data_IF_123851530626
#
_entry.id   IF_123851530626
#
_cell.length_a   1.000
_cell.length_b   1.000
_cell.length_c   1.000
_cell.angle_alpha   90.00
_cell.angle_beta   90.00
_cell.angle_gamma   90.00
#
_symmetry.space_group_name_H-M   'P 1'
#
loop_
_entity.id
_entity.type
_entity.pdbx_description
1 polymer ?
#
# COMPACT_ATOMS: atom_id res chain seq x y z
N UNK A 1 -72.00 12.56 56.64
CA UNK A 1 -71.79 11.87 55.52
C UNK A 1 -71.33 13.43 54.56
N UNK A 2 -70.56 13.81 53.92
CA UNK A 2 -70.10 14.20 53.27
C UNK A 2 -70.33 14.03 51.66
N UNK A 3 -71.14 14.35 50.71
CA UNK A 3 -71.23 13.80 49.35
C UNK A 3 -69.83 13.82 48.70
N UNK A 4 -69.37 12.91 48.31
CA UNK A 4 -68.26 13.02 47.49
C UNK A 4 -68.18 14.02 46.07
N UNK A 5 -67.57 14.97 45.77
CA UNK A 5 -67.61 16.11 44.61
C UNK A 5 -67.10 15.24 43.48
N UNK A 6 -68.74 15.39 42.82
CA UNK A 6 -68.46 14.62 41.65
C UNK A 6 -68.02 14.49 40.81
N UNK A 7 -66.62 13.51 40.35
CA UNK A 7 -65.94 13.29 39.37
C UNK A 7 -66.39 14.45 38.09
N UNK A 8 -65.59 15.61 37.79
CA UNK A 8 -65.69 16.30 36.82
C UNK A 8 -65.61 16.12 35.80
N UNK A 9 -67.23 16.13 34.92
CA UNK A 9 -66.74 15.23 33.55
C UNK A 9 -66.37 16.81 33.02
N UNK A 10 -65.08 16.59 31.98
CA UNK A 10 -64.09 17.50 31.24
C UNK A 10 -65.34 18.24 30.49
N UNK A 11 -64.86 18.81 30.14
CA UNK A 11 -65.97 19.58 29.02
C UNK A 11 -65.70 19.46 27.28
N UNK A 12 -66.81 19.43 26.77
CA UNK A 12 -66.21 19.21 25.41
C UNK A 12 -65.15 20.29 24.76
N UNK A 13 -65.44 21.38 25.43
CA UNK A 13 -64.41 23.01 24.85
C UNK A 13 -63.50 22.55 24.95
N UNK A 14 -62.75 22.27 26.58
CA UNK A 14 -61.69 21.76 26.89
C UNK A 14 -61.24 20.19 26.26
N UNK A 15 -61.96 19.64 26.09
CA UNK A 15 -61.55 18.33 25.22
C UNK A 15 -61.09 18.86 23.49
N UNK A 16 -61.73 19.78 22.85
CA UNK A 16 -61.28 20.12 21.76
C UNK A 16 -60.01 21.16 22.16
N UNK A 17 -60.02 21.91 22.81
CA UNK A 17 -58.59 22.12 23.28
C UNK A 17 -57.75 21.31 23.41
N UNK A 18 -57.62 20.37 24.07
CA UNK A 18 -56.74 19.25 24.02
C UNK A 18 -56.30 18.72 22.56
N UNK A 19 -57.36 18.41 21.97
CA UNK A 19 -57.43 17.66 20.44
C UNK A 19 -56.25 18.85 19.71
N UNK A 20 -57.00 20.19 19.68
CA UNK A 20 -56.27 20.87 18.79
C UNK A 20 -54.31 21.31 19.73
N UNK A 21 -54.30 21.12 20.88
CA UNK A 21 -53.23 21.03 21.36
C UNK A 21 -52.19 19.87 20.92
N UNK A 22 -52.81 18.86 20.87
CA UNK A 22 -52.00 17.47 20.60
C UNK A 22 -51.99 17.11 19.37
N UNK A 23 -52.62 18.08 18.23
CA UNK A 23 -52.30 17.99 16.61
C UNK A 23 -53.42 16.72 16.44
N UNK A 24 -54.58 16.09 16.81
CA UNK A 24 -55.27 15.16 16.45
C UNK A 24 -56.54 15.21 15.78
N UNK A 25 -56.34 16.33 14.80
CA UNK A 25 -57.36 16.53 14.25
C UNK A 25 -58.25 15.65 13.36
N UNK A 26 -57.34 14.71 13.09
CA UNK A 26 -57.90 13.57 12.03
C UNK A 26 -58.97 12.26 12.56
N UNK A 27 -58.52 12.45 13.86
CA UNK A 27 -59.12 11.40 15.07
C UNK A 27 -60.14 12.26 15.67
N UNK A 28 -60.46 13.19 15.81
CA UNK A 28 -61.39 14.06 16.72
C UNK A 28 -63.00 13.64 16.73
N UNK A 29 -63.72 12.67 15.65
CA UNK A 29 -64.48 11.88 15.46
C UNK A 29 -64.35 11.10 16.64
N UNK A 30 -63.18 10.14 16.64
CA UNK A 30 -63.03 9.01 17.44
C UNK A 30 -62.77 9.33 18.90
N UNK A 31 -62.40 10.77 19.43
CA UNK A 31 -61.64 11.35 20.59
C UNK A 31 -63.88 11.62 21.14
N UNK A 32 -64.14 12.51 20.19
CA UNK A 32 -65.30 12.53 20.86
C UNK A 32 -65.95 11.48 21.09
N UNK A 33 -66.38 10.48 20.04
CA UNK A 33 -67.55 9.28 20.29
C UNK A 33 -66.79 8.16 21.55
N UNK A 34 -64.99 8.66 21.85
CA UNK A 34 -65.14 7.76 23.03
C UNK A 34 -65.41 8.91 24.16
N UNK A 35 -65.16 10.22 24.18
CA UNK A 35 -65.48 10.86 25.74
C UNK A 35 -67.21 10.57 25.75
N UNK A 36 -67.96 9.95 24.43
CA UNK A 36 -69.50 9.88 25.07
C UNK A 36 -69.33 8.60 25.44
N UNK A 37 -68.78 7.91 25.19
CA UNK A 37 -68.93 6.51 25.94
C UNK A 37 -69.47 6.38 27.10
N UNK A 38 -69.48 5.02 27.79
CA UNK A 38 -69.63 4.62 29.06
C UNK A 38 -68.18 4.81 29.95
N UNK A 39 -68.32 4.17 31.27
CA UNK A 39 -66.94 4.71 32.16
C UNK A 39 -66.45 3.17 31.84
N UNK A 40 -67.25 2.43 31.61
CA UNK A 40 -66.38 0.99 31.80
C UNK A 40 -66.10 0.40 30.40
N UNK A 41 -66.94 0.77 29.46
CA UNK A 41 -66.24 0.97 27.87
C UNK A 41 -65.01 1.57 27.73
N UNK A 42 -65.16 2.75 28.32
CA UNK A 42 -63.59 3.50 28.39
C UNK A 42 -62.72 2.82 28.63
N UNK A 43 -62.38 2.34 29.47
CA UNK A 43 -61.45 1.69 30.85
C UNK A 43 -60.72 0.08 29.66
N UNK A 44 -62.45 -0.06 29.63
CA UNK A 44 -61.67 -1.69 28.36
C UNK A 44 -61.31 -1.12 27.15
N UNK A 45 -61.48 -0.34 26.36
CA UNK A 45 -60.85 -0.01 25.23
C UNK A 45 -59.36 0.40 25.42
N UNK A 46 -59.37 2.02 26.84
CA UNK A 46 -57.76 1.78 26.63
C UNK A 46 -56.98 0.63 26.94
N UNK A 47 -57.36 -0.52 27.91
CA UNK A 47 -56.33 -1.74 28.22
C UNK A 47 -56.31 -2.24 26.85
N UNK A 48 -57.33 -2.36 25.98
CA UNK A 48 -57.41 -2.79 24.58
C UNK A 48 -56.16 -2.22 23.66
N UNK A 49 -56.24 -1.14 23.74
CA UNK A 49 -55.46 0.06 23.01
C UNK A 49 -54.10 -0.16 23.30
N UNK A 50 -53.64 -0.13 25.29
CA UNK A 50 -52.25 -0.30 25.69
C UNK A 50 -51.84 -1.56 25.10
N UNK A 51 -52.67 -2.73 25.28
CA UNK A 51 -52.48 -4.24 24.77
C UNK A 51 -51.93 -3.96 23.32
N UNK A 52 -52.41 -3.93 22.87
CA UNK A 52 -52.39 -3.28 21.22
C UNK A 52 -50.76 -2.70 21.31
N UNK A 53 -50.60 -1.45 21.14
CA UNK A 53 -49.27 -0.84 21.39
C UNK A 53 -48.23 -1.26 21.96
N UNK A 54 -48.48 -2.37 23.00
CA UNK A 54 -47.52 -3.09 23.59
C UNK A 54 -47.02 -3.95 22.67
N UNK A 55 -47.75 -4.66 22.25
CA UNK A 55 -47.54 -5.60 21.44
C UNK A 55 -46.77 -5.17 20.08
N UNK A 56 -47.30 -4.48 19.38
CA UNK A 56 -46.85 -3.42 18.04
C UNK A 56 -44.89 -2.71 18.65
N UNK A 57 -44.97 -2.29 19.93
CA UNK A 57 -43.92 -2.11 20.18
C UNK A 57 -42.78 -3.36 20.62
N UNK A 58 -43.36 -4.02 21.18
CA UNK A 58 -42.53 -5.64 21.21
C UNK A 58 -41.79 -6.13 19.75
N UNK A 59 -43.19 -5.97 18.72
CA UNK A 59 -42.95 -6.52 17.46
C UNK A 59 -41.46 -5.98 16.90
N UNK A 60 -42.06 -4.16 17.15
CA UNK A 60 -40.81 -3.32 16.47
C UNK A 60 -39.05 -3.33 17.09
N UNK A 61 -39.46 -3.29 18.70
CA UNK A 61 -37.87 -4.11 19.05
C UNK A 61 -37.67 -5.09 18.72
N UNK A 62 -38.47 -6.35 18.23
CA UNK A 62 -37.44 -7.26 18.20
C UNK A 62 -37.35 -7.29 16.18
N UNK A 63 -37.87 -6.32 15.69
CA UNK A 63 -37.11 -6.12 13.72
C UNK A 63 -36.04 -5.17 14.51
N UNK A 64 -35.56 -4.37 15.34
CA UNK A 64 -34.73 -3.73 15.36
C UNK A 64 -33.35 -4.59 16.13
N UNK A 65 -33.51 -5.81 16.85
CA UNK A 65 -33.00 -6.26 16.99
C UNK A 65 -32.58 -7.28 16.09
N UNK A 66 -32.98 -7.61 14.87
CA UNK A 66 -32.79 -8.61 14.18
C UNK A 66 -31.98 -7.50 12.87
N UNK A 67 -32.56 -6.70 12.84
CA UNK A 67 -31.57 -5.35 11.52
C UNK A 67 -30.46 -5.46 12.70
N UNK A 68 -30.10 -5.39 13.80
CA UNK A 68 -28.65 -4.91 14.44
C UNK A 68 -27.52 -6.24 14.05
N UNK A 69 -28.57 -7.27 14.61
CA UNK A 69 -28.09 -8.62 14.50
C UNK A 69 -27.73 -9.05 12.52
N UNK A 70 -28.28 -8.63 11.83
CA UNK A 70 -27.96 -8.77 10.09
C UNK A 70 -27.06 -7.28 9.62
N UNK A 71 -27.17 -5.87 10.46
CA UNK A 71 -25.60 -5.57 10.14
C UNK A 71 -24.65 -5.86 10.78
N UNK A 72 -24.38 -6.40 11.96
CA UNK A 72 -23.37 -6.93 12.78
C UNK A 72 -22.60 -8.21 11.92
N UNK A 73 -23.47 -9.02 11.44
CA UNK A 73 -23.60 -9.96 10.43
C UNK A 73 -22.90 -9.30 9.16
N UNK A 74 -23.20 -8.49 8.07
CA UNK A 74 -22.32 -7.79 7.07
C UNK A 74 -21.29 -7.04 7.48
N UNK A 75 -21.44 -6.40 8.50
CA UNK A 75 -19.73 -6.06 8.93
C UNK A 75 -18.97 -6.63 8.74
N UNK A 76 -18.92 -8.09 9.59
CA UNK A 76 -18.00 -9.31 9.44
C UNK A 76 -17.97 -9.66 8.02
N UNK A 77 -18.77 -9.87 7.44
CA UNK A 77 -18.62 -10.33 5.99
C UNK A 77 -17.74 -9.63 5.22
N UNK A 78 -17.88 -7.94 5.10
CA UNK A 78 -17.06 -7.12 4.75
C UNK A 78 -15.58 -7.08 5.56
N UNK A 79 -15.84 -7.25 6.76
CA UNK A 79 -14.10 -7.74 7.22
C UNK A 79 -13.84 -8.56 6.87
N UNK A 80 -13.88 -9.41 6.09
CA UNK A 80 -13.36 -10.68 5.17
C UNK A 80 -12.67 -10.28 4.25
N UNK A 81 -13.58 -9.72 3.33
CA UNK A 81 -13.66 -9.26 1.61
C UNK A 81 -12.90 -8.06 1.92
N UNK A 82 -12.36 -7.25 2.72
CA UNK A 82 -12.04 -6.03 2.97
C UNK A 82 -10.25 -5.85 1.98
N UNK A 83 -10.36 -5.17 0.71
CA UNK A 83 -9.11 -4.63 0.03
C UNK A 83 -8.79 -3.80 -0.08
N UNK A 84 -7.27 -3.04 -0.29
CA UNK A 84 -7.23 -1.82 -0.73
C UNK A 84 -7.69 -1.64 -2.13
N UNK A 85 -8.04 -0.44 -2.49
CA UNK A 85 -8.28 -0.22 -3.61
C UNK A 85 -7.52 -0.24 -5.03
N UNK A 86 -7.44 0.16 -6.21
CA UNK A 86 -6.27 -0.35 -7.29
C UNK A 86 -5.43 1.11 -7.19
N UNK A 87 -6.11 2.28 -6.66
CA UNK A 87 -5.68 3.57 -6.33
C UNK A 87 -4.54 3.18 -5.41
N UNK A 88 -5.28 2.61 -4.00
CA UNK A 88 -4.42 2.48 -2.60
C UNK A 88 -3.23 1.25 -3.16
N UNK A 89 -3.34 0.78 -3.63
CA UNK A 89 -2.32 -0.77 -4.06
C UNK A 89 -0.99 -0.31 -5.06
N UNK A 90 -1.61 1.10 -6.20
CA UNK A 90 -0.30 1.85 -6.55
C UNK A 90 0.34 2.51 -6.07
N UNK A 91 -0.46 3.40 -4.85
CA UNK A 91 0.23 4.21 -4.05
C UNK A 91 1.27 3.32 -2.94
N UNK A 92 0.88 2.24 -2.70
CA UNK A 92 1.67 1.40 -1.43
C UNK A 92 2.55 0.70 -2.40
N UNK A 93 2.45 0.38 -3.79
CA UNK A 93 3.61 -0.17 -4.67
C UNK A 93 4.87 1.09 -5.12
N UNK A 94 3.96 1.98 -5.04
CA UNK A 94 5.37 3.02 -5.21
C UNK A 94 5.98 3.21 -4.05
N UNK A 95 5.05 3.14 -2.24
CA UNK A 95 5.91 3.41 -1.44
C UNK A 95 7.12 2.54 -1.00
N UNK A 96 6.53 0.99 -1.38
CA UNK A 96 7.48 -0.15 -1.24
C UNK A 96 9.11 0.22 -2.30
N UNK A 97 8.60 0.51 -2.95
CA UNK A 97 9.52 0.75 -4.47
C UNK A 97 10.66 1.68 -3.68
N UNK A 98 10.08 3.00 -3.36
CA UNK A 98 10.94 3.88 -2.83
C UNK A 98 11.69 3.47 -1.31
N UNK A 99 11.24 2.60 -0.56
CA UNK A 99 12.16 2.39 0.27
C UNK A 99 13.07 1.19 0.02
N UNK A 100 13.29 0.28 -1.24
CA UNK A 100 14.09 -0.62 -2.11
C UNK A 100 15.01 0.04 -2.52
N UNK A 101 15.17 1.67 -3.29
CA UNK A 101 15.85 1.93 -3.30
C UNK A 101 16.72 3.01 -2.59
N UNK A 102 15.91 3.53 -1.43
CA UNK A 102 16.42 4.34 -0.58
C UNK A 102 17.49 3.28 0.28
N UNK A 103 19.05 3.62 1.02
CA UNK A 103 19.41 2.96 1.63
C UNK A 103 18.69 2.79 3.27
N UNK A 104 18.82 1.32 3.38
CA UNK A 104 17.90 1.13 4.52
C UNK A 104 18.93 -0.01 5.47
N UNK A 105 18.85 0.17 6.47
CA UNK A 105 19.65 -1.15 7.59
C UNK A 105 19.38 -2.38 7.76
N UNK A 106 18.18 -2.89 7.00
CA UNK A 106 17.71 -4.03 6.76
C UNK A 106 16.57 -4.20 5.59
N UNK A 107 16.68 -5.48 4.91
CA UNK A 107 15.82 -5.10 3.77
C UNK A 107 14.61 -6.37 3.98
N UNK A 108 14.80 -6.88 4.74
CA UNK A 108 13.86 -7.89 5.98
C UNK A 108 12.90 -6.96 6.14
N UNK A 109 12.96 -6.09 6.73
CA UNK A 109 12.14 -5.10 7.90
C UNK A 109 11.16 -3.94 6.74
N UNK A 110 11.51 -3.98 5.27
CA UNK A 110 10.74 -2.90 4.45
C UNK A 110 9.26 -2.98 4.73
N UNK A 111 8.57 -4.05 4.60
CA UNK A 111 6.61 -4.11 5.34
C UNK A 111 6.56 -3.15 6.23
N UNK A 112 7.87 -3.47 7.42
CA UNK A 112 7.40 -2.39 8.59
C UNK A 112 7.85 -1.39 8.14
N UNK A 113 8.70 -0.56 7.70
CA UNK A 113 9.17 1.21 7.92
C UNK A 113 7.63 1.29 7.00
N UNK A 114 7.21 0.73 5.62
CA UNK A 114 6.38 1.35 4.97
C UNK A 114 5.03 1.51 6.02
N UNK A 115 4.80 0.42 6.78
CA UNK A 115 4.09 0.56 7.98
C UNK A 115 4.00 1.27 8.85
N UNK A 116 5.02 1.71 9.26
CA UNK A 116 5.44 3.06 10.37
C UNK A 116 4.93 4.55 9.60
N UNK A 117 5.68 4.36 8.66
CA UNK A 117 5.04 5.70 7.40
C UNK A 117 3.39 5.73 6.99
N UNK A 118 2.99 5.04 6.70
CA UNK A 118 1.55 4.61 6.77
C UNK A 118 0.79 5.38 7.95
N UNK A 119 1.56 4.57 9.04
CA UNK A 119 1.09 5.00 10.49
C UNK A 119 0.81 6.94 10.64
N UNK A 120 2.53 7.49 10.46
CA UNK A 120 2.79 8.42 10.83
C UNK A 120 2.11 9.71 9.68
N UNK A 121 2.02 9.25 8.40
CA UNK A 121 1.02 9.90 7.29
C UNK A 121 -0.41 9.14 6.75
N UNK A 122 -0.86 8.50 7.60
CA UNK A 122 -2.59 8.53 7.56
C UNK A 122 -3.60 9.22 6.36
N UNK A 123 -3.24 10.36 6.97
CA UNK A 123 -4.39 11.17 6.35
C UNK A 123 -3.99 12.15 5.22
N UNK A 124 -2.76 12.02 5.15
CA UNK A 124 -2.27 12.53 3.54
C UNK A 124 -2.63 11.21 2.52
N UNK A 125 -1.99 9.90 2.67
CA UNK A 125 -2.41 8.76 2.70
C UNK A 125 -3.53 8.41 1.87
N UNK A 126 -4.52 8.90 3.18
CA UNK A 126 -6.29 8.65 2.68
C UNK A 126 -6.51 7.62 3.34
N UNK A 127 -5.46 6.69 3.94
CA UNK A 127 -5.55 5.48 4.54
C UNK A 127 -6.18 5.71 6.02
N UNK A 128 -6.69 6.64 6.68
CA UNK A 128 -7.01 6.51 7.73
C UNK A 128 -7.47 5.05 8.62
N UNK A 129 -8.14 4.65 8.27
CA UNK A 129 -8.86 2.72 8.42
C UNK A 129 -7.44 2.27 9.03
N UNK A 130 -6.57 2.63 8.47
CA UNK A 130 -4.91 2.02 8.62
C UNK A 130 -4.98 1.87 10.03
N UNK A 131 -5.12 3.07 11.27
CA UNK A 131 -4.71 3.61 12.60
C UNK A 131 -6.29 3.04 12.89
N UNK A 132 -7.18 2.91 12.97
CA UNK A 132 -8.53 3.00 13.74
C UNK A 132 -8.71 0.96 13.77
N UNK A 133 -8.56 0.64 12.54
CA UNK A 133 -9.53 -0.52 12.23
C UNK A 133 -7.91 -1.99 12.23
N UNK A 134 -8.10 -2.30 12.76
CA UNK A 134 -7.18 -3.66 12.69
C UNK A 134 -7.44 -4.68 11.66
N UNK A 135 -8.73 -5.09 11.14
CA UNK A 135 -8.59 -6.09 10.17
C UNK A 135 -8.11 -5.07 8.80
N UNK A 136 -8.31 -4.07 8.75
CA UNK A 136 -7.72 -2.89 7.86
C UNK A 136 -6.09 -2.93 7.30
N UNK A 137 -5.48 -3.11 8.41
CA UNK A 137 -4.41 -2.86 9.11
C UNK A 137 -3.75 -4.55 8.45
N UNK A 138 -4.37 -5.32 8.83
CA UNK A 138 -3.70 -6.60 8.55
C UNK A 138 -3.74 -7.00 7.00
N UNK A 139 -4.82 -6.60 6.59
CA UNK A 139 -5.32 -6.59 4.68
C UNK A 139 -3.92 -5.56 4.05
N UNK A 140 -3.81 -4.25 4.68
CA UNK A 140 -3.14 -3.62 4.06
C UNK A 140 -1.45 -4.03 4.12
N UNK A 141 -0.81 -4.69 5.30
CA UNK A 141 0.36 -5.42 5.94
C UNK A 141 0.64 -6.46 5.12
N UNK A 142 -0.46 -7.35 4.61
CA UNK A 142 -0.97 -8.52 4.18
C UNK A 142 0.12 -8.23 2.37
N UNK A 143 -1.18 -7.33 1.63
CA UNK A 143 -0.42 -6.39 0.84
C UNK A 143 0.45 -5.57 0.29
N UNK A 144 1.13 -5.34 1.35
CA UNK A 144 2.48 -4.64 1.80
C UNK A 144 3.43 -5.45 1.28
N UNK A 145 3.30 -6.59 2.41
CA UNK A 145 4.37 -8.03 2.09
C UNK A 145 4.21 -9.00 0.43
N UNK A 146 3.37 -8.54 0.14
CA UNK A 146 3.22 -9.28 -1.67
C UNK A 146 3.57 -8.28 -2.32
N UNK A 147 3.21 -7.28 -2.37
CA UNK A 147 4.33 -6.24 -2.83
C UNK A 147 5.80 -6.18 -2.82
N UNK A 148 6.21 -5.97 -1.64
CA UNK A 148 7.80 -6.15 -1.22
C UNK A 148 8.78 -7.42 -1.68
N UNK A 149 7.90 -8.61 -2.02
CA UNK A 149 8.51 -9.62 -2.48
C UNK A 149 8.42 -9.18 -4.25
N UNK A 150 7.57 -9.14 -4.88
CA UNK A 150 7.22 -8.74 -5.96
C UNK A 150 8.49 -7.60 -6.31
N UNK A 151 8.25 -6.84 -5.88
CA UNK A 151 9.60 -5.53 -5.99
C UNK A 151 10.59 -5.54 -5.99
N UNK A 152 11.06 -6.86 -4.70
CA UNK A 152 12.74 -7.41 -4.52
C UNK A 152 13.01 -8.15 -5.89
N UNK A 153 11.78 -8.82 -6.30
CA UNK A 153 12.00 -9.76 -7.65
C UNK A 153 12.90 -8.88 -8.93
N UNK A 154 11.24 -7.40 -9.18
CA UNK A 154 11.89 -6.86 -10.03
C UNK A 154 13.18 -6.15 -9.72
N UNK A 155 13.21 -5.40 -9.14
CA UNK A 155 14.95 -4.87 -8.37
C UNK A 155 16.11 -5.91 -8.61
N UNK A 156 15.89 -7.33 -8.32
CA UNK A 156 17.15 -8.15 -8.65
C UNK A 156 16.82 -7.93 -10.45
N UNK A 157 15.90 -8.25 -11.06
CA UNK A 157 16.18 -8.65 -12.49
C UNK A 157 16.67 -7.39 -12.89
N UNK A 158 16.29 -6.42 -12.21
CA UNK A 158 16.67 -5.15 -12.89
C UNK A 158 18.52 -4.66 -12.51
N UNK A 159 18.84 -5.21 -11.53
CA UNK A 159 20.02 -5.52 -11.57
C UNK A 159 21.24 -6.01 -12.44
N UNK A 160 20.44 -7.20 -12.25
CA UNK A 160 21.30 -8.16 -13.43
C UNK A 160 21.06 -7.97 -14.68
N UNK A 161 20.25 -6.95 -15.00
CA UNK A 161 19.53 -6.39 -16.52
C UNK A 161 21.27 -5.57 -16.71
N UNK A 162 21.38 -4.59 -15.53
CA UNK A 162 22.64 -3.68 -15.67
C UNK A 162 23.61 -4.41 -15.64
N UNK A 163 23.87 -5.61 -15.46
CA UNK A 163 25.40 -6.24 -15.28
C UNK A 163 25.47 -6.98 -16.48
N UNK A 164 24.53 -7.61 -16.70
CA UNK A 164 24.91 -8.44 -18.16
C UNK A 164 24.53 -8.33 -19.52
N UNK A 165 24.13 -7.07 -19.46
CA UNK A 165 23.81 -6.37 -20.49
C UNK A 165 22.72 -6.77 -21.35
N UNK A 166 22.11 -6.46 -22.43
CA UNK A 166 20.52 -7.13 -23.14
C UNK A 166 21.65 -7.97 -23.87
N UNK A 167 21.23 -9.45 -23.74
CA UNK A 167 21.83 -10.56 -24.13
C UNK A 167 21.47 -10.86 -25.57
N UNK A 168 19.88 -9.84 -26.27
CA UNK A 168 19.35 -9.62 -27.44
C UNK A 168 20.08 -9.02 -28.68
N UNK A 169 20.71 -7.35 -27.65
CA UNK A 169 21.33 -6.45 -28.49
C UNK A 169 22.91 -6.58 -27.95
N UNK A 170 23.55 -7.22 -27.80
CA UNK A 170 24.89 -6.99 -27.37
C UNK A 170 25.18 -5.80 -26.80
N UNK A 171 24.21 -5.51 -25.72
CA UNK A 171 24.18 -4.10 -25.01
C UNK A 171 25.31 -4.14 -24.20
N UNK A 172 26.62 -3.07 -24.33
CA UNK A 172 27.59 -2.87 -23.16
C UNK A 172 27.00 -2.69 -21.20
N UNK A 173 27.25 -2.94 -20.74
CA UNK A 173 26.63 -3.07 -19.18
C UNK A 173 27.01 -1.38 -19.05
N UNK A 174 25.26 -1.49 -18.36
CA UNK A 174 25.05 -0.01 -18.26
C UNK A 174 25.91 1.17 -16.78
N UNK A 175 26.18 2.20 -17.68
CA UNK A 175 27.38 3.46 -16.46
C UNK A 175 25.63 3.42 -15.40
N UNK A 176 26.94 3.07 -14.20
CA UNK A 176 25.70 3.59 -12.84
C UNK A 176 25.28 4.47 -13.08
N UNK A 177 25.55 6.06 -13.13
CA UNK A 177 24.70 6.96 -13.55
C UNK A 177 23.14 6.71 -13.87
N UNK A 178 22.98 6.35 -15.24
CA UNK A 178 22.08 5.70 -15.83
C UNK A 178 21.67 4.76 -15.72
N UNK A 179 22.05 3.95 -14.64
CA UNK A 179 21.12 3.03 -14.35
C UNK A 179 20.52 3.80 -13.24
N UNK A 180 21.11 4.00 -12.04
CA UNK A 180 20.62 5.16 -10.97
C UNK A 180 19.56 6.06 -11.24
N UNK A 181 19.83 6.76 -12.32
CA UNK A 181 18.52 7.56 -12.70
C UNK A 181 17.41 6.52 -13.13
N UNK A 182 17.58 5.83 -13.90
CA UNK A 182 16.44 4.60 -14.22
C UNK A 182 15.59 4.22 -12.61
N UNK A 183 16.55 3.57 -12.04
CA UNK A 183 15.76 3.34 -10.57
C UNK A 183 15.15 4.31 -10.22
N UNK A 184 15.82 5.80 -10.13
CA UNK A 184 15.04 6.86 -9.27
C UNK A 184 13.87 7.24 -9.40
N UNK A 185 13.86 7.03 -11.10
CA UNK A 185 12.62 7.38 -12.21
C UNK A 185 11.53 6.37 -11.64
N UNK A 186 11.80 5.09 -12.01
CA UNK A 186 10.98 4.08 -11.97
C UNK A 186 10.81 3.46 -10.22
N UNK A 187 11.34 3.98 -9.35
CA UNK A 187 10.95 3.54 -7.83
C UNK A 187 10.67 4.49 -6.65
N UNK A 188 11.39 5.97 -7.30
CA UNK A 188 10.78 6.95 -6.58
C UNK A 188 9.45 7.14 -6.33
N UNK A 189 9.26 8.03 -4.77
CA UNK A 189 7.50 8.89 -4.96
C UNK A 189 7.91 10.28 -6.21
N UNK A 190 7.02 10.71 -6.36
CA UNK A 190 6.44 11.57 -7.43
C UNK A 190 7.53 12.62 -7.41
N UNK A 191 8.01 13.30 -6.34
CA UNK A 191 9.00 14.04 -6.07
C UNK A 191 10.41 13.54 -6.65
N UNK A 192 11.06 13.37 -7.95
CA UNK A 192 11.94 12.68 -8.48
C UNK A 192 13.44 14.18 -8.19
N UNK A 193 14.46 13.90 -7.26
CA UNK A 193 15.76 14.50 -7.48
C UNK A 193 15.82 15.21 -8.83
N UNK A 194 16.61 15.78 -8.49
CA UNK A 194 17.31 15.94 -10.29
C UNK A 194 18.88 15.43 -10.38
N UNK A 195 19.36 15.42 -8.89
CA UNK A 195 20.33 14.66 -9.03
C UNK A 195 20.28 13.56 -7.78
N UNK A 196 20.76 11.85 -8.36
CA UNK A 196 20.89 11.39 -7.08
C UNK A 196 21.56 11.27 -6.40
N UNK A 197 20.99 11.30 -5.30
CA UNK A 197 21.73 11.44 -4.20
C UNK A 197 22.95 10.25 -3.85
N UNK A 198 24.20 10.38 -3.53
CA UNK A 198 25.45 9.47 -3.20
C UNK A 198 24.87 8.46 -2.52
N UNK A 199 23.99 8.54 -1.12
CA UNK A 199 23.66 7.47 -0.50
C UNK A 199 23.01 6.46 -1.51
N UNK A 200 21.90 6.57 -2.43
CA UNK A 200 21.23 5.74 -3.57
C UNK A 200 22.40 5.27 -4.31
N UNK A 201 23.03 6.30 -5.24
CA UNK A 201 24.41 5.58 -5.65
C UNK A 201 25.24 4.77 -5.18
N UNK A 202 25.45 4.80 -4.03
CA UNK A 202 26.26 3.70 -3.13
C UNK A 202 25.41 2.48 -2.94
N UNK A 203 24.54 2.48 -2.68
CA UNK A 203 23.66 1.31 -2.02
C UNK A 203 23.41 0.59 -3.57
N UNK A 204 23.17 1.20 -4.54
CA UNK A 204 22.96 0.71 -6.09
C UNK A 204 24.50 -0.12 -6.31
N UNK A 205 25.63 0.47 -6.47
CA UNK A 205 26.75 0.33 -6.49
C UNK A 205 26.89 -1.26 -5.45
N UNK A 206 26.62 -1.23 -4.46
CA UNK A 206 27.23 -2.48 -3.53
C UNK A 206 25.63 -3.75 -4.12
N UNK A 207 24.40 -3.49 -4.85
CA UNK A 207 23.74 -4.63 -5.05
C UNK A 207 24.14 -4.95 -6.29
N UNK A 208 25.02 -3.90 -7.04
CA UNK A 208 25.85 -4.61 -8.68
C UNK A 208 26.79 -5.45 -8.17
N UNK A 209 27.72 -4.83 -7.08
CA UNK A 209 28.94 -5.95 -6.97
C UNK A 209 28.46 -7.36 -6.56
N UNK A 210 27.41 -7.51 -5.33
CA UNK A 210 26.73 -8.30 -4.61
C UNK A 210 26.56 -9.31 -6.74
N UNK A 211 25.83 -8.69 -6.88
CA UNK A 211 24.99 -9.46 -8.61
C UNK A 211 26.22 -9.85 -9.18
N UNK A 212 27.38 -8.87 -9.58
CA UNK A 212 28.55 -9.44 -10.10
C UNK A 212 29.57 -10.63 -9.41
N UNK A 213 29.35 -11.09 -8.00
CA UNK A 213 30.03 -11.64 -7.47
C UNK A 213 29.59 -12.99 -7.92
N UNK A 214 27.79 -13.51 -7.58
CA UNK A 214 26.95 -13.84 -7.87
C UNK A 214 27.13 -14.60 -9.24
N UNK A 215 26.49 -13.68 -10.49
CA UNK A 215 27.68 -14.06 -11.95
C UNK A 215 28.66 -14.62 -12.14
N UNK A 216 29.87 -14.46 -11.46
CA UNK A 216 31.55 -15.14 -11.28
C UNK A 216 31.25 -16.13 -11.18
N UNK A 217 30.23 -16.51 -9.78
CA UNK A 217 30.19 -17.61 -9.29
C UNK A 217 29.70 -19.01 -9.98
N UNK A 218 28.58 -18.64 -10.83
CA UNK A 218 27.93 -18.72 -11.57
C UNK A 218 28.27 -19.56 -12.56
N UNK A 219 29.21 -18.88 -13.12
CA UNK A 219 29.49 -18.83 -14.70
C UNK A 219 30.74 -19.89 -14.24
N UNK A 220 32.07 -19.97 -13.31
CA UNK A 220 32.63 -20.57 -12.76
C UNK A 220 32.09 -22.23 -12.52
N UNK A 221 30.96 -22.10 -11.84
CA UNK A 221 30.10 -23.62 -11.22
C UNK A 221 29.93 -24.44 -13.06
N UNK A 222 29.00 -23.20 -13.74
CA UNK A 222 28.81 -23.58 -15.19
C UNK A 222 30.40 -24.42 -15.75
N UNK A 223 31.35 -23.63 -15.31
CA UNK A 223 32.61 -24.25 -16.12
C UNK A 223 33.56 -25.73 -16.06
N UNK A 224 33.29 -25.87 -14.53
CA UNK A 224 33.49 -27.25 -13.70
C UNK A 224 32.52 -28.35 -13.89
N UNK A 225 31.02 -27.88 -14.57
CA UNK A 225 30.13 -28.55 -14.69
C UNK A 225 29.17 -29.26 -13.38
N UNK A 226 29.32 -28.51 -12.40
CA UNK A 226 28.25 -28.40 -11.54
C UNK A 226 26.72 -28.19 -12.29
N UNK A 227 26.19 -29.15 -12.31
CA UNK A 227 24.76 -29.34 -12.44
C UNK A 227 23.57 -27.97 -12.49
N UNK A 228 23.15 -27.58 -14.04
CA UNK A 228 22.57 -26.56 -14.56
C UNK A 228 22.03 -25.92 -13.61
N UNK A 229 21.36 -24.75 -13.14
CA UNK A 229 20.23 -24.06 -12.49
C UNK A 229 19.50 -24.76 -11.86
N UNK A 230 18.58 -24.90 -10.92
CA UNK A 230 16.79 -24.75 -10.52
C UNK A 230 16.79 -23.47 -11.47
N UNK A 231 16.10 -23.38 -12.31
CA UNK A 231 15.23 -22.43 -13.46
C UNK A 231 13.84 -21.70 -12.46
N UNK A 232 15.11 -20.56 -11.74
CA UNK A 232 13.67 -19.65 -10.65
C UNK A 232 14.05 -20.27 -9.18
N UNK A 233 15.02 -20.42 -8.70
CA UNK A 233 15.41 -21.06 -7.59
C UNK A 233 15.87 -19.24 -6.92
N UNK A 234 15.98 -19.45 -5.52
CA UNK A 234 16.43 -17.98 -4.80
C UNK A 234 18.33 -17.98 -5.09
N UNK A 235 18.56 -16.80 -5.68
CA UNK A 235 19.90 -16.98 -5.68
C UNK A 235 20.87 -16.32 -4.67
N UNK A 236 20.12 -15.93 -3.18
CA UNK A 236 20.69 -15.95 -2.14
C UNK A 236 21.39 -14.34 -2.23
N UNK A 237 20.48 -13.58 -3.08
CA UNK A 237 21.28 -12.09 -3.47
C UNK A 237 20.50 -11.56 -1.83
N UNK A 238 19.43 -11.40 -1.71
CA UNK A 238 18.96 -10.93 -0.65
C UNK A 238 19.58 -11.15 0.74
N UNK A 239 20.02 -12.54 1.37
CA UNK A 239 20.92 -13.00 2.16
C UNK A 239 22.45 -12.14 2.52
N UNK A 240 22.96 -12.40 1.09
CA UNK A 240 24.68 -11.78 1.01
C UNK A 240 24.13 -10.05 1.45
N UNK A 241 23.18 -9.75 0.55
CA UNK A 241 23.09 -8.22 1.02
C UNK A 241 22.53 -7.92 1.84
N UNK A 242 21.90 -8.42 3.12
CA UNK A 242 21.98 -8.06 4.73
C UNK A 242 22.60 -8.31 5.40
N UNK A 243 23.65 -9.33 5.02
CA UNK A 243 24.83 -9.93 6.01
C UNK A 243 25.84 -8.60 5.44
N UNK A 244 26.06 -7.88 4.34
CA UNK A 244 26.99 -7.32 3.87
C UNK A 244 26.52 -5.83 4.75
N UNK A 245 25.29 -5.48 4.38
CA UNK A 245 24.91 -4.54 5.27
C UNK A 245 24.76 -4.44 6.89
N UNK A 246 24.39 -5.58 7.52
CA UNK A 246 25.06 -5.44 8.71
C UNK A 246 26.66 -5.42 9.09
N UNK A 247 27.37 -6.13 8.14
CA UNK A 247 29.24 -5.53 8.70
C UNK A 247 29.44 -4.49 8.61
N UNK A 248 28.41 -3.60 7.42
CA UNK A 248 28.90 -2.15 7.64
C UNK A 248 27.90 -1.37 8.34
N UNK A 249 27.12 -1.71 9.12
CA UNK A 249 26.35 -0.89 10.23
C UNK A 249 27.37 -0.91 11.55
N UNK A 250 27.66 -2.32 11.78
CA UNK A 250 28.68 -2.77 12.78
C UNK A 250 30.13 -1.95 12.61
N UNK A 251 30.54 -1.52 11.24
CA UNK A 251 31.61 -0.50 11.06
C UNK A 251 31.78 0.66 11.53
N UNK A 252 30.87 0.87 10.89
CA UNK A 252 30.17 2.50 10.74
C UNK A 252 29.10 3.16 11.83
N UNK A 253 28.37 2.34 12.25
CA UNK A 253 27.30 2.75 13.04
C UNK A 253 25.84 3.10 12.23
N UNK A 254 25.18 3.48 13.37
CA UNK A 254 23.86 3.74 12.89
C UNK A 254 23.52 5.17 11.95
N UNK A 255 24.64 6.15 12.35
CA UNK A 255 24.13 7.45 11.48
C UNK A 255 24.74 7.39 10.33
N UNK A 256 24.37 7.43 8.79
CA UNK A 256 24.48 7.36 7.90
C UNK A 256 24.74 8.41 7.39
N UNK A 257 25.13 9.72 8.13
CA UNK A 257 26.03 10.98 7.81
C UNK A 257 27.40 11.01 8.34
N UNK A 258 27.36 10.11 9.21
CA UNK A 258 28.85 10.28 9.89
C UNK A 258 29.95 9.90 8.84
N UNK A 259 31.18 10.32 8.47
CA UNK A 259 32.37 10.70 8.09
C UNK A 259 32.36 9.20 7.12
N UNK A 260 32.48 7.67 8.15
CA UNK A 260 32.75 6.73 7.54
C UNK A 260 32.03 6.52 6.59
N UNK A 261 30.93 6.60 7.19
CA UNK A 261 29.52 6.18 5.46
C UNK A 261 29.72 7.05 4.11
N UNK A 262 30.12 8.27 4.10
CA UNK A 262 30.76 9.19 3.11
C UNK A 262 31.45 8.81 2.49
N UNK A 263 32.85 8.37 2.76
CA UNK A 263 34.17 7.85 2.85
C UNK A 263 33.68 6.22 1.88
N UNK A 264 32.64 5.55 2.21
CA UNK A 264 32.47 3.97 2.26
C UNK A 264 31.70 4.35 1.45
N UNK A 265 30.60 5.42 0.77
CA UNK A 265 29.86 5.50 -0.40
C UNK A 265 30.75 6.30 -1.59
N UNK A 266 31.79 7.09 -1.32
CA UNK A 266 32.83 7.37 -2.39
C UNK A 266 33.73 6.25 -2.91
N UNK A 267 33.87 5.41 -2.22
CA UNK A 267 34.52 4.44 -2.08
C UNK A 267 34.37 3.12 -3.37
N UNK A 268 32.93 2.60 -2.87
CA UNK A 268 32.02 1.62 -3.47
C UNK A 268 31.38 2.25 -4.55
N UNK A 269 30.97 3.45 -4.67
CA UNK A 269 30.44 4.22 -6.04
C UNK A 269 32.07 4.48 -7.47
N UNK A 270 32.84 4.32 -6.83
CA UNK A 270 34.62 4.51 -7.76
C UNK A 270 34.58 3.06 -7.69
N UNK A 271 34.54 2.28 -7.13
CA UNK A 271 34.83 0.72 -7.70
C UNK A 271 33.94 -0.15 -8.70
N UNK A 272 32.55 0.70 -8.44
CA UNK A 272 31.70 0.12 -9.48
C UNK A 272 31.95 0.59 -10.87
N UNK A 273 32.22 1.82 -10.67
CA UNK A 273 32.36 3.03 -11.66
C UNK A 273 34.20 2.29 -12.62
N UNK A 274 35.12 1.70 -11.66
CA UNK A 274 36.10 1.63 -12.22
C UNK A 274 35.97 0.17 -13.01
N UNK A 275 35.00 -1.07 -12.44
CA UNK A 275 34.88 -2.22 -12.71
C UNK A 275 34.08 -1.78 -14.40
N UNK A 276 33.60 -1.48 -14.19
CA UNK A 276 32.27 -1.26 -15.72
C UNK A 276 33.26 -0.21 -16.99
N UNK A 277 34.20 0.78 -16.62
CA UNK A 277 34.80 1.56 -17.24
C UNK A 277 35.65 0.52 -17.75
N UNK A 278 36.35 -0.54 -17.01
CA UNK A 278 37.39 -1.38 -17.71
C UNK A 278 36.94 -2.45 -18.91
N UNK A 279 35.51 -2.62 -18.63
CA UNK A 279 34.60 -4.08 -19.21
C UNK A 279 33.82 -2.86 -20.84
N UNK A 280 33.81 -1.80 -20.57
CA UNK A 280 33.86 -1.03 -21.32
C UNK A 280 34.75 -0.76 -22.65
N UNK A 281 36.06 -0.80 -22.07
CA UNK A 281 37.35 -0.87 -22.92
C UNK A 281 38.06 -2.13 -23.36
N UNK A 282 37.96 -2.59 -22.71
CA UNK A 282 38.28 -4.63 -23.18
C UNK A 282 37.05 -4.35 -24.70
N UNK A 283 35.97 -4.28 -24.53
CA UNK A 283 34.86 -4.63 -25.41
C UNK A 283 34.84 -3.94 -26.95
N UNK A 284 34.76 -2.49 -26.61
CA UNK A 284 35.64 -1.55 -27.71
C UNK A 284 36.87 -1.86 -28.32
N UNK A 285 37.83 -2.27 -27.66
CA UNK A 285 39.16 -3.05 -28.83
C UNK A 285 39.00 -4.40 -29.42
N UNK A 286 38.14 -5.19 -28.80
CA UNK A 286 37.33 -6.44 -29.29
C UNK A 286 36.79 -5.64 -30.54
N UNK A 287 36.14 -4.91 -30.47
CA UNK A 287 34.98 -4.27 -31.81
C UNK A 287 35.87 -3.86 -32.31
N UNK A 288 36.37 -2.80 -32.21
CA UNK A 288 37.24 -1.90 -33.38
C UNK A 288 38.38 -3.49 -34.42
N UNK A 289 38.69 -4.32 -33.82
CA UNK A 289 39.24 -5.61 -34.28
C UNK A 289 38.28 -6.45 -34.94
N UNK A 290 36.92 -6.45 -33.98
CA UNK A 290 36.25 -7.34 -35.01
C UNK A 290 35.49 -6.46 -36.38
N UNK A 291 35.05 -5.12 -36.12
CA UNK A 291 34.60 -4.11 -37.32
C UNK A 291 35.51 -4.31 -38.45
N UNK A 292 36.68 -3.78 -38.23
CA UNK A 292 37.78 -3.90 -39.52
C UNK A 292 37.98 -5.71 -39.38
N UNK A 293 37.03 -6.59 -39.13
CA UNK A 293 37.22 -8.08 -39.40
C UNK A 293 35.91 -8.00 -40.31
N UNK A 294 35.11 -7.01 -40.33
CA UNK A 294 33.29 -7.30 -40.77
C UNK A 294 33.10 -6.30 -41.59
N UNK A 295 33.75 -5.03 -42.21
CA UNK A 295 33.90 -4.03 -43.15
C UNK A 295 33.58 -4.99 -44.02
N UNK A 296 33.79 -6.16 -44.30
CA UNK A 296 34.06 -6.97 -45.52
C UNK A 296 32.80 -7.56 -45.77
N UNK A 297 31.70 -7.42 -44.95
CA UNK A 297 30.38 -8.23 -45.16
C UNK A 297 28.94 -7.40 -44.76
N UNK A 298 28.70 -6.47 -45.33
CA UNK A 298 27.59 -5.63 -45.30
C UNK A 298 26.41 -6.37 -45.10
N UNK A 299 25.48 -6.01 -44.34
CA UNK A 299 23.92 -6.05 -44.23
C UNK A 299 23.31 -5.60 -43.21
N UNK A 300 21.89 -4.76 -43.73
CA UNK A 300 21.31 -4.03 -42.30
C UNK A 300 20.47 -4.68 -42.20
N UNK A 301 19.89 -3.94 -40.61
CA UNK A 301 18.96 -4.67 -39.96
C UNK A 301 17.77 -3.30 -39.11
N UNK A 302 16.41 -3.29 -39.52
CA UNK A 302 15.75 -2.18 -39.29
C UNK A 302 15.07 -2.13 -37.67
N UNK A 303 14.71 -1.12 -37.08
CA UNK A 303 14.32 -0.84 -35.86
C UNK A 303 12.77 -0.87 -35.66
N UNK A 304 12.04 -1.29 -34.58
CA UNK A 304 10.83 -1.17 -34.23
C UNK A 304 10.49 -1.25 -32.69
N UNK A 305 9.49 -0.27 -32.30
CA UNK A 305 9.56 0.71 -31.48
C UNK A 305 8.32 0.71 -30.91
N UNK A 306 7.82 0.58 -29.82
CA UNK A 306 6.87 0.37 -28.82
C UNK A 306 6.77 1.12 -27.63
N UNK A 307 5.88 2.01 -28.02
CA UNK A 307 5.38 3.05 -26.36
C UNK A 307 4.37 2.02 -25.86
N UNK A 308 4.35 2.60 -24.97
CA UNK A 308 3.36 2.18 -23.19
C UNK A 308 2.84 4.09 -22.38
N UNK A 309 1.62 3.85 -22.56
CA UNK A 309 1.31 5.19 -22.06
C UNK A 309 1.46 5.04 -20.36
N UNK A 310 1.74 6.41 -19.87
CA UNK A 310 2.14 6.82 -18.47
C UNK A 310 0.24 7.34 -18.09
N UNK A 311 0.37 7.23 -17.13
CA UNK A 311 -1.30 7.92 -15.58
C UNK A 311 -0.08 8.80 -14.71
N UNK A 312 -0.83 9.79 -14.53
CA UNK A 312 0.12 11.19 -14.04
C UNK A 312 -0.32 11.29 -12.88
N UNK A 313 0.26 11.12 -11.90
CA UNK A 313 0.79 11.15 -10.35
C UNK A 313 0.99 12.26 -9.61
N UNK A 314 0.74 13.46 -10.42
CA UNK A 314 1.28 14.53 -9.96
C UNK A 314 1.14 15.42 -8.43
N UNK A 315 -0.02 14.81 -8.25
CA UNK A 315 -0.82 16.09 -7.48
C UNK A 315 -1.07 15.49 -6.05
N UNK A 316 0.32 14.37 -5.91
CA UNK A 316 0.66 14.17 -4.16
C UNK A 316 2.12 14.97 -3.99
N UNK A 317 1.60 15.73 -3.53
CA UNK A 317 3.03 16.79 -2.44
C UNK A 317 3.07 16.32 -0.99
N UNK A 318 4.07 15.27 -1.14
CA UNK A 318 4.61 14.01 -0.40
C UNK A 318 5.81 15.25 0.05
N UNK A 319 5.66 16.08 0.70
CA UNK A 319 7.22 16.46 1.56
C UNK A 319 7.67 15.71 2.48
N UNK A 320 9.37 15.61 1.66
CA UNK A 320 10.93 14.82 1.99
C UNK A 320 10.94 15.51 3.25
N UNK A 321 10.21 15.47 4.34
CA UNK A 321 10.72 15.53 5.91
C UNK A 321 10.32 14.30 6.47
N UNK A 322 11.24 13.36 6.47
CA UNK A 322 11.46 11.94 7.28
C UNK A 322 12.64 12.02 7.33
N UNK A 323 13.37 11.65 8.63
CA UNK A 323 14.68 11.57 8.92
C UNK A 323 15.61 11.13 8.08
#
# INVERSE_FOLDING_TARGET
MAARPGMGVMSLQALDKLINQHKLGDERKLIHQFAKSDVDYKLAQILIRQLIQDRAVGELSNSIQDLASNVARIEKLCERGWEPSEQQSKLLKSLVKHFLIKSTSSYSTIGSLVGTYIQDHHEKLRLGLYVTDHTVRTAINTCVNTIVHDSKSNLRKAIWQSLAGDKTNKKKTVDLDVFARRMVKDYHLPKIPDVVPDSMLANLALMRNIGHSLIAKEDEAQRVGVVGRRRGGDTGFWTILEKRLDELYEKHGEDRKSEGWQEWEKEVISEDKAMHARMTRTTALSRDAIELALEGSGAVASQLDLQNGDVDIQDLDLAATAV
#
